data_IF_941079310883
#
_entry.id   IF_941079310883
#
_cell.length_a   1.000
_cell.length_b   1.000
_cell.length_c   1.000
_cell.angle_alpha   90.00
_cell.angle_beta   90.00
_cell.angle_gamma   90.00
#
_symmetry.space_group_name_H-M   'P 1'
#
loop_
_entity.id
_entity.type
_entity.pdbx_description
1 polymer ?
#
# COMPACT_ATOMS: atom_id res chain seq x y z
N UNK A 1 -19.81 4.42 1.75
CA UNK A 1 -18.91 3.68 1.05
C UNK A 1 -19.40 2.46 1.10
N UNK A 2 -19.57 1.28 0.00
CA UNK A 2 -19.62 -0.37 0.49
C UNK A 2 -17.83 -0.23 0.65
N UNK A 3 -17.86 -1.31 1.58
CA UNK A 3 -16.37 -1.72 2.04
C UNK A 3 -16.07 -3.13 0.74
N UNK A 4 -14.92 -2.39 -0.06
CA UNK A 4 -14.17 -3.07 -0.88
C UNK A 4 -13.63 -4.46 -0.35
N UNK A 5 -14.31 -5.75 -1.28
CA UNK A 5 -14.22 -6.99 -0.86
C UNK A 5 -12.64 -7.00 -0.99
N UNK A 6 -12.43 -8.09 0.16
CA UNK A 6 -10.77 -8.48 -0.21
C UNK A 6 -9.68 -9.04 -1.31
N UNK A 7 -10.94 -9.98 -2.06
CA UNK A 7 -10.16 -10.20 -2.71
C UNK A 7 -10.17 -9.54 -3.93
N UNK A 8 -11.21 -8.49 -4.03
CA UNK A 8 -11.44 -7.68 -5.66
C UNK A 8 -9.99 -6.16 -4.67
N UNK A 9 -9.53 -6.51 -3.63
CA UNK A 9 -8.33 -5.77 -3.15
C UNK A 9 -7.19 -6.29 -3.67
N UNK A 10 -7.57 -7.60 -3.71
CA UNK A 10 -5.78 -8.34 -4.04
C UNK A 10 -5.73 -7.98 -5.59
N UNK A 11 -6.70 -8.27 -6.15
CA UNK A 11 -6.46 -8.49 -7.25
C UNK A 11 -6.16 -6.71 -8.36
N UNK A 12 -6.19 -5.64 -7.69
CA UNK A 12 -6.33 -4.46 -7.71
C UNK A 12 -4.99 -4.08 -7.17
N UNK A 13 -3.84 -5.02 -6.90
CA UNK A 13 -2.46 -4.52 -5.56
C UNK A 13 -1.63 -4.28 -7.01
N UNK A 14 -1.54 -4.90 -7.75
CA UNK A 14 -0.65 -4.91 -9.25
C UNK A 14 -1.24 -3.87 -9.59
N UNK A 15 -2.16 -2.99 -10.03
CA UNK A 15 -2.62 -1.85 -10.83
C UNK A 15 -1.53 -0.63 -10.62
N UNK A 16 -0.72 -0.99 -9.25
CA UNK A 16 -0.31 0.49 -8.94
C UNK A 16 1.68 0.08 -8.84
N UNK A 17 2.05 -1.30 -9.74
CA UNK A 17 3.39 -0.87 -9.44
C UNK A 17 4.58 -0.20 -9.75
N UNK A 18 3.61 0.33 -10.97
CA UNK A 18 4.79 1.90 -11.33
C UNK A 18 4.89 2.79 -10.39
N UNK A 19 4.50 2.92 -9.04
CA UNK A 19 4.71 3.86 -7.82
C UNK A 19 4.58 3.32 -6.34
N UNK A 20 5.47 3.28 -5.67
CA UNK A 20 5.60 2.96 -4.55
C UNK A 20 4.86 3.66 -3.75
N UNK A 21 4.33 4.98 -4.03
CA UNK A 21 3.78 6.23 -3.32
C UNK A 21 1.89 5.77 -3.54
N UNK A 22 1.91 4.92 -4.94
CA UNK A 22 0.21 4.96 -5.27
C UNK A 22 -0.04 3.59 -4.75
N UNK A 23 1.23 2.36 -4.86
CA UNK A 23 0.59 1.33 -3.93
C UNK A 23 0.36 1.54 -2.50
N UNK A 24 1.47 2.35 -2.47
CA UNK A 24 1.23 2.19 -0.25
C UNK A 24 0.16 2.80 0.03
N UNK A 25 -0.78 3.83 -0.83
CA UNK A 25 -1.69 4.57 -1.19
C UNK A 25 -2.96 3.78 -0.85
N UNK A 26 -3.11 2.99 -1.87
CA UNK A 26 -3.99 1.83 -2.02
C UNK A 26 -4.00 0.78 -1.29
N UNK A 27 -2.92 0.41 -0.17
CA UNK A 27 -3.35 -0.57 0.73
C UNK A 27 -3.37 -0.41 1.86
N UNK A 28 -3.30 1.14 1.98
CA UNK A 28 -3.48 1.87 3.31
C UNK A 28 -5.22 2.32 3.38
N UNK A 29 -5.93 2.49 2.33
CA UNK A 29 -6.95 2.66 1.92
C UNK A 29 -7.66 1.77 2.67
N UNK A 30 -7.04 0.15 2.13
CA UNK A 30 -8.10 -0.56 2.01
C UNK A 30 -8.30 -1.08 3.30
N UNK A 31 -6.75 -0.81 4.55
CA UNK A 31 -6.67 -1.71 5.52
C UNK A 31 -7.03 -0.03 6.66
N UNK A 32 -7.75 1.26 6.06
CA UNK A 32 -8.36 2.21 6.82
C UNK A 32 -7.14 3.04 7.77
N UNK A 33 -5.98 3.11 7.12
CA UNK A 33 -4.68 3.40 7.94
C UNK A 33 -4.34 5.00 7.58
N UNK A 34 -5.42 5.82 8.67
CA UNK A 34 -5.21 6.81 7.91
C UNK A 34 -4.13 7.63 8.26
N UNK A 35 -3.15 7.33 9.25
CA UNK A 35 -1.92 8.45 9.10
C UNK A 35 -0.93 7.90 7.77
N UNK A 36 -1.19 6.25 7.37
CA UNK A 36 -0.46 6.51 6.14
C UNK A 36 -1.04 6.39 5.19
N UNK A 37 -2.49 6.78 4.79
CA UNK A 37 -2.95 7.24 3.49
C UNK A 37 -2.78 8.73 3.88
N UNK A 38 -2.66 9.91 4.38
CA UNK A 38 -2.28 11.07 4.50
C UNK A 38 -0.73 11.22 3.90
N UNK A 39 0.34 10.21 4.23
CA UNK A 39 1.28 10.51 3.97
C UNK A 39 2.00 10.04 2.52
N UNK A 40 1.09 8.51 2.26
CA UNK A 40 1.64 8.17 0.70
C UNK A 40 0.71 9.12 -0.10
N UNK A 41 -0.48 9.97 -0.17
CA UNK A 41 -1.24 10.57 -0.79
C UNK A 41 0.38 11.80 -0.84
N UNK A 42 0.47 12.30 0.04
CA UNK A 42 1.56 13.33 -0.39
C UNK A 42 2.58 12.88 -0.86
N UNK A 43 3.43 12.01 -0.45
CA UNK A 43 4.24 11.39 -1.55
C UNK A 43 3.33 11.74 -3.40
N UNK A 44 2.88 10.71 -3.04
CA UNK A 44 2.20 10.70 -5.07
C UNK A 44 1.84 12.31 -5.37
N UNK A 45 1.14 12.89 -4.38
CA UNK A 45 1.24 14.63 -4.67
C UNK A 45 2.58 15.28 -5.40
N UNK A 46 3.87 14.80 -4.60
CA UNK A 46 4.93 15.38 -4.61
C UNK A 46 5.51 14.62 -6.25
N UNK A 47 5.21 13.08 -6.25
CA UNK A 47 5.62 12.51 -7.78
C UNK A 47 5.07 12.89 -9.12
N UNK A 48 3.75 13.17 -8.48
CA UNK A 48 2.88 14.04 -10.18
C UNK A 48 3.54 15.06 -10.42
N UNK A 49 4.08 15.92 -9.37
CA UNK A 49 5.06 17.21 -9.43
C UNK A 49 6.19 17.32 -9.84
N UNK A 50 6.60 16.23 -10.29
CA UNK A 50 8.16 15.80 -11.26
C UNK A 50 9.16 15.85 -9.74
N UNK A 51 8.71 15.93 -8.43
CA UNK A 51 9.64 16.12 -7.59
C UNK A 51 10.60 14.81 -7.28
N UNK A 52 11.59 15.59 -7.05
CA UNK A 52 12.37 13.91 -6.63
C UNK A 52 12.40 12.98 -5.30
N UNK A 53 12.03 12.08 -4.98
CA UNK A 53 11.58 11.26 -4.03
C UNK A 53 12.59 10.02 -4.20
N UNK A 54 13.07 9.76 -2.87
CA UNK A 54 13.84 9.22 -2.20
C UNK A 54 13.12 7.54 -2.55
N UNK A 55 12.94 6.94 -3.33
CA UNK A 55 12.37 5.41 -3.66
C UNK A 55 12.17 4.82 -2.05
N UNK A 56 13.51 4.69 -1.60
CA UNK A 56 14.19 4.09 -0.56
C UNK A 56 13.59 4.85 0.89
N UNK A 57 12.84 6.01 0.80
CA UNK A 57 11.90 6.57 1.82
C UNK A 57 10.72 6.00 2.31
N UNK A 58 9.83 6.05 0.74
CA UNK A 58 8.93 5.25 0.39
C UNK A 58 8.83 4.14 0.25
N UNK A 59 9.60 3.21 0.49
CA UNK A 59 9.95 1.71 0.80
C UNK A 59 10.00 1.42 2.50
N UNK A 60 10.97 2.42 3.12
CA UNK A 60 10.87 2.20 4.68
C UNK A 60 9.30 2.17 5.26
N UNK A 61 8.59 3.69 5.15
CA UNK A 61 7.22 3.58 4.89
C UNK A 61 6.34 2.68 5.01
N UNK A 62 6.29 2.07 3.69
CA UNK A 62 5.71 1.23 3.13
C UNK A 62 5.79 -0.70 4.22
N UNK A 63 6.95 -0.69 4.38
CA UNK A 63 7.26 -2.07 5.09
C UNK A 63 7.38 -1.42 6.48
N UNK A 64 7.15 -0.36 7.31
CA UNK A 64 6.86 0.23 8.32
C UNK A 64 5.13 -0.25 8.32
N UNK A 65 4.42 0.22 7.43
CA UNK A 65 2.83 -0.18 7.29
C UNK A 65 2.53 -1.45 6.96
N UNK A 66 3.38 -2.23 6.51
CA UNK A 66 3.37 -3.86 6.06
C UNK A 66 3.47 -4.71 7.69
N UNK A 67 4.46 -4.46 8.28
CA UNK A 67 4.76 -4.71 10.11
C UNK A 67 3.64 -4.39 10.37
N UNK A 68 2.64 -2.75 10.74
CA UNK A 68 1.61 -2.85 11.57
C UNK A 68 0.24 -3.78 10.61
N UNK A 69 0.42 -3.38 9.77
CA UNK A 69 -1.38 -4.65 9.59
C UNK A 69 -0.86 -6.29 9.56
N UNK A 70 0.59 -6.68 9.33
CA UNK A 70 0.99 -7.89 10.04
C UNK A 70 0.56 -8.30 11.55
N UNK A 71 0.65 -7.60 12.17
CA UNK A 71 0.17 -6.98 13.80
C UNK A 71 -1.07 -7.10 13.87
N UNK A 72 -1.90 -6.00 13.47
CA UNK A 72 -3.25 -5.96 13.33
C UNK A 72 -4.12 -6.70 12.75
N UNK A 73 -3.93 -7.17 11.57
CA UNK A 73 -4.31 -8.20 10.97
C UNK A 73 -4.06 -9.57 10.40
N UNK A 74 -3.11 -10.18 11.07
CA UNK A 74 -2.28 -11.34 10.65
C UNK A 74 -2.66 -12.29 9.33
N UNK A 75 -4.14 -12.55 9.59
CA UNK A 75 -4.75 -13.41 8.81
C UNK A 75 -5.07 -12.84 7.09
N UNK A 76 -5.22 -11.64 7.31
CA UNK A 76 -5.80 -10.65 5.57
C UNK A 76 -3.76 -10.82 5.18
N UNK A 77 -2.90 -10.21 6.06
CA UNK A 77 -1.33 -10.15 5.91
C UNK A 77 -0.98 -11.33 5.39
N UNK A 78 -0.92 -12.09 6.10
CA UNK A 78 -0.58 -13.94 5.45
C UNK A 78 -1.35 -14.07 3.86
N UNK A 79 -2.73 -13.83 4.17
CA UNK A 79 -3.42 -14.13 2.49
C UNK A 79 -2.59 -13.22 1.36
N UNK A 80 -2.67 -11.93 1.60
CA UNK A 80 -1.79 -10.79 0.67
C UNK A 80 -0.64 -11.06 0.29
N UNK A 81 -0.11 -11.36 1.27
CA UNK A 81 1.88 -11.83 1.33
C UNK A 81 2.08 -12.77 0.46
N UNK A 82 1.20 -13.83 1.16
CA UNK A 82 0.66 -15.52 -0.23
C UNK A 82 0.69 -14.93 -1.67
N UNK A 83 -0.10 -13.75 -1.72
CA UNK A 83 -1.09 -13.47 -3.37
C UNK A 83 0.28 -13.15 -3.78
N UNK A 84 0.94 -12.01 -3.66
CA UNK A 84 2.20 -11.57 -3.49
C UNK A 84 3.16 -12.40 -4.29
N UNK A 85 3.45 -13.22 -3.22
CA UNK A 85 4.63 -14.48 -3.63
C UNK A 85 4.09 -15.56 -5.15
N UNK A 86 2.83 -15.25 -5.16
CA UNK A 86 2.73 -16.45 -6.10
C UNK A 86 1.89 -15.56 -7.67
N UNK A 87 2.10 -13.83 -7.73
CA UNK A 87 1.69 -13.69 -8.59
C UNK A 87 3.23 -12.46 -9.19
N UNK A 88 4.30 -12.70 -8.66
CA UNK A 88 5.93 -11.82 -8.63
C UNK A 88 6.35 -12.98 -9.24
#
# INVERSE_FOLDING_TARGET
MKKQKFEDFLNGLFAHEDSFAEAGLYVAQYFNLKEYEEIFFTYQQRENAGEDISENEVEEIYNQMLKYIQWRYPFRYRKMDKYIEENY
#
